data_IF_419497093996
#
_entry.id   IF_419497093996
#
_cell.length_a   1.000
_cell.length_b   1.000
_cell.length_c   1.000
_cell.angle_alpha   90.00
_cell.angle_beta   90.00
_cell.angle_gamma   90.00
#
_symmetry.space_group_name_H-M   'P 1'
#
loop_
_entity.id
_entity.type
_entity.pdbx_description
1 polymer ?
#
# COMPACT_ATOMS: atom_id res chain seq x y z
N UNK A 1 -20.34 -27.85 -76.67
CA UNK A 1 -20.66 -26.36 -76.31
C UNK A 1 -20.28 -26.24 -74.91
N UNK A 2 -19.18 -25.00 -74.66
CA UNK A 2 -18.06 -25.21 -73.28
C UNK A 2 -19.01 -24.45 -72.41
N UNK A 3 -18.97 -24.90 -70.96
CA UNK A 3 -20.04 -24.50 -69.36
C UNK A 3 -18.55 -24.14 -68.94
N UNK A 4 -18.82 -22.72 -68.79
CA UNK A 4 -17.38 -22.03 -68.00
C UNK A 4 -18.40 -22.22 -66.24
N UNK A 5 -18.18 -22.81 -65.74
CA UNK A 5 -18.75 -23.03 -64.18
C UNK A 5 -17.64 -22.09 -63.35
N UNK A 6 -18.61 -20.73 -62.94
CA UNK A 6 -17.78 -19.60 -62.16
C UNK A 6 -18.12 -20.04 -60.83
N UNK A 7 -16.38 -20.33 -59.90
CA UNK A 7 -16.98 -20.15 -58.92
C UNK A 7 -16.46 -19.10 -57.46
N UNK A 8 -17.59 -18.76 -56.79
CA UNK A 8 -17.70 -17.88 -56.11
C UNK A 8 -16.90 -18.12 -54.41
N UNK A 9 -15.95 -17.54 -54.44
CA UNK A 9 -15.37 -17.33 -52.91
C UNK A 9 -16.36 -16.51 -51.93
N UNK A 10 -16.30 -16.89 -51.47
CA UNK A 10 -16.96 -16.22 -49.91
C UNK A 10 -15.90 -15.82 -49.38
N UNK A 11 -15.26 -14.83 -48.80
CA UNK A 11 -14.83 -14.20 -47.92
C UNK A 11 -15.78 -13.96 -46.72
N UNK A 12 -15.16 -15.20 -45.68
CA UNK A 12 -15.73 -14.59 -44.08
C UNK A 12 -14.34 -14.00 -43.58
N UNK A 13 -14.74 -12.34 -43.12
CA UNK A 13 -13.81 -11.77 -42.35
C UNK A 13 -14.21 -12.16 -40.91
N UNK A 14 -13.09 -12.59 -39.71
CA UNK A 14 -12.94 -13.21 -38.81
C UNK A 14 -12.69 -12.15 -38.21
N UNK A 15 -13.86 -11.57 -36.91
CA UNK A 15 -13.32 -10.40 -36.27
C UNK A 15 -12.85 -11.14 -35.45
N UNK A 16 -11.65 -10.64 -34.71
CA UNK A 16 -10.88 -11.24 -33.78
C UNK A 16 -11.32 -10.12 -32.96
N UNK A 17 -12.32 -10.76 -31.75
CA UNK A 17 -12.42 -9.61 -30.03
C UNK A 17 -11.29 -10.07 -29.32
N UNK A 18 -10.41 -8.99 -29.44
CA UNK A 18 -9.44 -8.93 -28.22
C UNK A 18 -10.60 -8.58 -27.19
N UNK A 19 -10.81 -9.34 -25.86
CA UNK A 19 -11.29 -8.88 -25.26
C UNK A 19 -9.88 -8.37 -23.80
N UNK A 20 -10.13 -7.21 -24.24
CA UNK A 20 -9.16 -6.50 -22.76
C UNK A 20 -9.41 -7.21 -21.51
N UNK A 21 -8.72 -7.47 -21.03
CA UNK A 21 -8.73 -7.83 -19.68
C UNK A 21 -8.21 -6.61 -19.34
N UNK A 22 -9.33 -5.93 -18.45
CA UNK A 22 -9.67 -4.93 -17.43
C UNK A 22 -9.11 -5.79 -16.50
N UNK A 23 -7.76 -5.03 -16.22
CA UNK A 23 -6.83 -5.24 -14.58
C UNK A 23 -7.75 -4.53 -14.02
N UNK A 24 -8.30 -5.58 -12.37
CA UNK A 24 -8.84 -4.64 -11.86
C UNK A 24 -7.75 -3.70 -11.44
N UNK A 25 -8.13 -2.67 -11.18
CA UNK A 25 -7.02 -1.47 -10.93
C UNK A 25 -6.57 -1.74 -9.16
N UNK A 26 -5.74 -2.79 -8.94
CA UNK A 26 -5.36 -3.13 -7.22
C UNK A 26 -5.20 -1.76 -6.42
N UNK A 27 -5.49 -1.33 -5.75
CA UNK A 27 -5.41 -0.08 -4.83
C UNK A 27 -4.28 -0.39 -4.32
N UNK A 28 -3.07 0.08 -5.09
CA UNK A 28 -1.86 -0.52 -4.56
C UNK A 28 -0.79 0.84 -4.52
N UNK A 29 0.12 1.52 -3.53
CA UNK A 29 0.63 2.64 -3.82
C UNK A 29 1.71 2.33 -4.37
N UNK A 30 2.73 3.64 -4.78
CA UNK A 30 3.41 3.69 -6.05
C UNK A 30 4.99 3.34 -5.07
N UNK A 31 5.64 2.49 -6.57
CA UNK A 31 7.34 1.82 -5.71
C UNK A 31 7.32 0.93 -4.84
N UNK A 32 6.32 -0.03 -4.94
CA UNK A 32 6.66 -1.43 -4.17
C UNK A 32 7.77 -2.30 -4.72
N UNK A 33 8.88 -2.92 -4.38
CA UNK A 33 9.79 -3.26 -4.91
C UNK A 33 9.83 -4.81 -5.28
N UNK A 34 10.61 -4.85 -6.45
CA UNK A 34 10.24 -7.02 -6.71
C UNK A 34 10.93 -7.49 -5.59
N UNK A 35 10.26 -8.80 -4.96
CA UNK A 35 10.69 -9.51 -4.46
C UNK A 35 12.38 -9.80 -4.28
N UNK A 36 12.69 -10.06 -5.04
CA UNK A 36 14.35 -9.79 -5.28
C UNK A 36 15.81 -9.13 -4.38
N UNK A 37 14.33 -7.24 -4.87
CA UNK A 37 15.34 -6.16 -4.22
C UNK A 37 15.12 -5.85 -2.80
N UNK A 38 13.74 -6.39 -2.02
CA UNK A 38 12.89 -6.44 -0.85
C UNK A 38 13.75 -7.54 -0.45
N UNK A 39 14.45 -8.54 -0.63
CA UNK A 39 15.22 -9.09 0.02
C UNK A 39 16.40 -8.62 0.24
N UNK A 40 16.84 -7.89 -0.95
CA UNK A 40 18.41 -7.15 -0.97
C UNK A 40 18.69 -6.43 0.27
N UNK A 41 17.18 -5.64 -0.06
CA UNK A 41 16.86 -4.52 1.42
C UNK A 41 16.71 -4.79 2.70
N UNK A 42 16.22 -5.78 2.90
CA UNK A 42 16.35 -6.55 4.24
C UNK A 42 17.26 -7.39 5.00
N UNK A 43 18.09 -7.83 4.00
CA UNK A 43 20.04 -8.24 4.16
C UNK A 43 20.27 -6.89 4.64
N UNK A 44 19.96 -5.81 4.08
CA UNK A 44 20.89 -4.80 4.48
C UNK A 44 20.36 -3.86 5.67
N UNK A 45 19.14 -4.44 6.07
CA UNK A 45 18.59 -3.37 7.15
C UNK A 45 19.50 -3.85 8.50
N UNK A 46 19.69 -2.95 9.13
CA UNK A 46 20.26 -3.03 10.55
C UNK A 46 19.56 -3.66 11.75
N UNK A 47 20.04 -4.39 12.10
CA UNK A 47 18.75 -5.43 13.12
C UNK A 47 19.45 -5.08 14.67
N UNK A 48 18.49 -4.12 15.00
CA UNK A 48 18.38 -4.01 16.44
C UNK A 48 17.27 -3.70 17.16
N UNK A 49 17.11 -3.84 18.41
CA UNK A 49 15.65 -3.69 19.41
C UNK A 49 15.05 -3.02 19.78
N UNK A 50 13.64 -3.02 19.21
CA UNK A 50 13.25 -1.60 19.34
C UNK A 50 13.57 -1.01 21.01
N UNK A 51 13.15 0.37 20.73
CA UNK A 51 13.71 1.01 22.00
C UNK A 51 12.58 2.54 22.14
N UNK A 52 12.80 3.08 23.17
CA UNK A 52 12.07 4.62 22.95
C UNK A 52 10.60 5.00 23.43
N UNK A 53 9.89 3.36 23.55
CA UNK A 53 8.78 3.05 23.49
C UNK A 53 7.51 3.92 24.64
N UNK A 54 8.45 3.92 25.71
CA UNK A 54 7.73 4.91 27.07
C UNK A 54 7.58 6.57 26.45
N UNK A 55 8.14 7.04 25.66
CA UNK A 55 8.49 8.32 25.05
C UNK A 55 8.40 8.68 23.79
N UNK A 56 7.16 7.99 23.24
CA UNK A 56 6.19 8.25 21.96
C UNK A 56 4.97 8.91 22.10
N UNK A 57 5.25 9.90 21.37
CA UNK A 57 3.96 11.00 21.03
C UNK A 57 3.40 11.30 19.93
N UNK A 58 1.90 10.60 19.36
CA UNK A 58 1.85 10.87 18.21
C UNK A 58 2.47 12.12 16.87
N UNK A 59 1.87 13.11 18.33
CA UNK A 59 1.66 14.44 17.84
C UNK A 59 3.23 15.21 17.14
N UNK A 60 3.71 14.03 17.94
CA UNK A 60 5.68 14.66 17.28
C UNK A 60 5.97 14.16 15.49
N UNK A 61 4.23 13.37 15.35
CA UNK A 61 4.18 13.24 13.74
C UNK A 61 3.47 13.77 13.59
N UNK A 62 3.63 15.43 12.74
CA UNK A 62 2.29 16.02 11.63
C UNK A 62 2.09 15.32 10.48
N UNK A 63 0.85 15.31 10.89
CA UNK A 63 0.16 14.21 9.60
C UNK A 63 -1.14 14.55 8.86
N UNK A 64 -1.27 14.11 8.01
CA UNK A 64 -2.28 15.28 7.09
C UNK A 64 -2.48 16.33 6.91
N UNK A 65 -0.87 16.55 6.08
CA UNK A 65 -0.76 18.48 5.84
C UNK A 65 -1.19 18.02 4.78
N UNK A 66 -1.88 19.45 3.75
CA UNK A 66 -2.21 19.60 2.48
C UNK A 66 -1.07 19.82 1.25
N UNK A 67 -1.65 18.90 0.70
CA UNK A 67 -0.21 18.44 -0.47
C UNK A 67 -1.15 19.27 -1.69
N UNK A 68 -2.22 19.71 -2.12
CA UNK A 68 -2.63 20.48 -2.90
C UNK A 68 -3.97 20.83 -3.26
N UNK A 69 -4.20 22.09 -2.86
CA UNK A 69 -5.57 23.16 -2.82
C UNK A 69 -5.96 22.88 -1.51
N UNK A 70 -7.60 21.79 -1.30
CA UNK A 70 -7.25 21.77 -0.07
C UNK A 70 -6.93 20.11 0.15
N UNK A 71 -7.11 19.14 -0.59
CA UNK A 71 -6.50 17.83 -0.33
C UNK A 71 -5.40 17.84 0.95
N UNK A 72 -5.66 17.15 2.03
CA UNK A 72 -4.49 16.93 2.69
C UNK A 72 -4.15 15.15 2.16
N UNK A 73 -2.97 14.52 3.28
CA UNK A 73 -2.45 13.74 2.60
C UNK A 73 -3.65 12.45 2.84
N UNK A 74 -4.75 12.68 3.84
CA UNK A 74 -5.33 11.43 3.49
C UNK A 74 -6.37 11.11 2.59
N UNK A 75 -6.76 12.47 2.11
CA UNK A 75 -8.34 12.94 1.46
C UNK A 75 -7.06 12.40 0.04
N UNK A 76 -5.81 12.58 -0.29
CA UNK A 76 -4.95 12.34 -1.46
C UNK A 76 -4.69 11.27 -1.92
N UNK A 77 -4.51 10.02 -0.93
CA UNK A 77 -4.60 8.68 -0.42
C UNK A 77 -5.72 7.60 -1.40
N UNK A 78 -6.72 8.31 -0.14
CA UNK A 78 -8.68 8.12 -0.40
C UNK A 78 -8.36 7.98 -2.00
N UNK A 79 -8.27 9.48 -2.78
CA UNK A 79 -8.87 9.41 -4.55
C UNK A 79 -7.87 8.35 -5.51
N UNK A 80 -6.38 8.21 -4.38
CA UNK A 80 -5.22 7.41 -5.19
C UNK A 80 -5.85 5.74 -5.18
N UNK A 81 -6.24 5.49 -4.60
CA UNK A 81 -6.72 4.13 -4.23
C UNK A 81 -8.33 3.80 -4.02
N UNK A 82 -8.90 4.49 -4.44
CA UNK A 82 -10.46 4.31 -4.55
C UNK A 82 -11.31 4.68 -5.88
N UNK A 83 -11.87 3.98 -6.15
CA UNK A 83 -12.42 3.96 -7.40
C UNK A 83 -14.03 5.01 -7.62
N UNK A 84 -13.77 5.65 -8.38
CA UNK A 84 -15.21 6.34 -8.58
C UNK A 84 -15.11 7.37 -7.89
N UNK A 85 -13.73 7.97 -7.43
CA UNK A 85 -13.86 8.90 -5.67
C UNK A 85 -14.66 9.91 -6.73
N UNK A 86 -15.56 10.21 -5.81
CA UNK A 86 -16.04 11.91 -5.78
C UNK A 86 -15.79 12.72 -4.83
N UNK A 87 -15.25 13.87 -4.96
CA UNK A 87 -14.57 14.94 -3.37
C UNK A 87 -15.91 16.10 -2.98
N UNK A 88 -15.74 16.56 -1.95
CA UNK A 88 -16.64 17.97 -1.53
C UNK A 88 -15.93 18.69 -2.11
N UNK A 89 -15.84 20.39 -2.22
CA UNK A 89 -14.91 21.79 -2.28
C UNK A 89 -13.79 21.76 -1.33
N UNK A 90 -14.15 21.17 0.28
CA UNK A 90 -13.38 20.50 1.08
C UNK A 90 -12.27 19.38 0.41
N UNK A 91 -12.39 18.96 -0.29
CA UNK A 91 -11.53 17.53 -0.73
C UNK A 91 -11.93 16.33 0.05
N UNK A 92 -13.22 16.30 0.98
CA UNK A 92 -13.65 15.33 1.28
C UNK A 92 -13.78 14.26 0.16
N UNK A 93 -13.86 12.83 0.42
CA UNK A 93 -14.28 12.19 -0.42
C UNK A 93 -15.87 11.95 0.21
N UNK A 94 -16.79 12.11 -0.77
CA UNK A 94 -18.41 11.96 -0.78
C UNK A 94 -18.86 11.17 -1.18
N UNK A 95 -18.37 10.23 -1.79
CA UNK A 95 -18.65 8.81 -2.53
C UNK A 95 -17.11 8.50 -3.25
N UNK A 96 -17.33 6.57 -3.33
CA UNK A 96 -16.59 6.22 -4.17
C UNK A 96 -16.81 4.66 -4.13
N UNK A 97 -15.48 3.82 -4.37
CA UNK A 97 -15.50 2.55 -3.69
C UNK A 97 -14.21 2.16 -3.45
N UNK A 98 -14.08 1.65 -2.80
CA UNK A 98 -12.10 1.04 -2.05
C UNK A 98 -12.51 -0.61 -1.77
N UNK A 99 -11.23 -1.27 -1.68
CA UNK A 99 -10.85 -2.54 -1.79
C UNK A 99 -9.72 -2.97 -0.92
N UNK A 100 -10.14 -2.96 0.53
CA UNK A 100 -8.74 -3.16 1.29
C UNK A 100 -8.06 -4.66 0.71
N UNK A 101 -6.85 -4.16 0.79
CA UNK A 101 -6.15 -5.42 0.25
C UNK A 101 -5.58 -6.25 1.96
N UNK A 102 -6.00 -6.05 2.83
CA UNK A 102 -5.72 -6.64 3.98
C UNK A 102 -6.48 -7.57 4.56
N UNK A 103 -7.60 -7.83 4.40
CA UNK A 103 -8.82 -8.56 4.47
C UNK A 103 -10.00 -8.69 3.24
N UNK A 104 -9.34 -8.29 1.98
CA UNK A 104 -10.54 -7.89 0.70
C UNK A 104 -11.91 -7.84 1.42
N UNK A 105 -11.52 -7.06 2.17
CA UNK A 105 -13.21 -6.11 2.43
C UNK A 105 -13.26 -5.14 1.20
N UNK A 106 -14.62 -4.75 0.93
CA UNK A 106 -14.96 -3.72 -0.12
C UNK A 106 -16.09 -2.83 0.50
N UNK A 107 -15.95 -1.59 0.60
CA UNK A 107 -16.41 -0.33 1.01
C UNK A 107 -16.93 0.69 -0.09
N UNK A 108 -18.19 1.32 0.64
CA UNK A 108 -18.24 2.70 -0.57
C UNK A 108 -18.49 3.63 0.47
N UNK A 109 -18.38 3.84 2.09
CA UNK A 109 -18.43 4.78 2.48
C UNK A 109 -16.87 4.93 2.88
N UNK A 110 -16.54 6.25 2.89
CA UNK A 110 -14.94 6.73 3.38
C UNK A 110 -15.09 6.42 4.47
N UNK A 111 -15.56 6.54 5.56
CA UNK A 111 -15.82 6.33 7.22
C UNK A 111 -15.30 4.80 7.48
N UNK A 112 -15.45 3.96 6.63
CA UNK A 112 -15.08 2.89 6.67
C UNK A 112 -13.62 1.89 6.40
N UNK A 113 -13.15 3.49 6.13
CA UNK A 113 -11.82 3.15 5.04
C UNK A 113 -10.61 4.20 5.75
N UNK A 114 -9.43 3.76 6.41
CA UNK A 114 -8.70 4.37 7.37
C UNK A 114 -7.53 4.29 6.37
N UNK A 115 -6.80 5.29 6.30
CA UNK A 115 -5.20 5.25 5.43
C UNK A 115 -4.10 4.85 6.32
N UNK A 116 -3.90 3.40 6.42
CA UNK A 116 -2.81 2.97 7.41
C UNK A 116 -1.24 3.58 7.17
N UNK A 117 -0.75 3.54 7.71
CA UNK A 117 1.00 4.10 7.79
C UNK A 117 1.48 1.87 7.84
N UNK A 118 1.96 1.63 6.65
CA UNK A 118 2.80 0.47 6.24
C UNK A 118 3.87 0.08 7.53
N UNK A 119 4.27 0.58 7.80
CA UNK A 119 5.11 0.95 8.84
C UNK A 119 4.49 1.68 9.91
N UNK A 120 4.02 1.45 10.97
CA UNK A 120 3.70 2.41 11.82
C UNK A 120 4.07 3.40 12.64
N UNK A 121 3.23 4.73 12.75
CA UNK A 121 4.22 6.07 13.19
C UNK A 121 4.84 5.32 14.83
N UNK A 122 4.47 5.00 15.59
CA UNK A 122 5.19 4.13 16.90
C UNK A 122 5.85 3.15 16.89
N UNK A 123 5.76 2.34 15.61
CA UNK A 123 6.88 1.59 15.09
C UNK A 123 7.86 1.96 14.45
N UNK A 124 7.86 2.59 13.79
CA UNK A 124 8.82 4.00 13.39
C UNK A 124 9.82 4.66 14.66
N UNK A 125 8.99 5.14 15.18
CA UNK A 125 9.25 6.10 16.52
C UNK A 125 10.83 4.69 17.25
N UNK A 126 10.23 3.37 17.55
CA UNK A 126 10.79 2.76 18.45
C UNK A 126 12.28 1.84 17.68
N UNK A 127 12.35 2.19 16.15
CA UNK A 127 12.88 1.79 15.20
C UNK A 127 13.76 2.77 14.71
N UNK A 128 13.66 3.79 14.91
CA UNK A 128 15.10 4.90 14.89
C UNK A 128 14.67 6.35 14.72
N UNK A 129 13.30 6.91 14.67
CA UNK A 129 12.08 7.67 14.33
C UNK A 129 12.35 9.01 15.32
N UNK A 130 12.65 8.29 16.70
CA UNK A 130 13.09 9.27 17.72
C UNK A 130 14.25 10.19 17.69
N UNK A 131 15.14 9.50 17.10
CA UNK A 131 15.87 10.65 16.70
C UNK A 131 16.28 11.77 16.01
N UNK A 132 14.90 11.61 14.79
CA UNK A 132 14.59 12.31 13.46
C UNK A 132 14.29 13.60 13.98
N UNK A 133 14.44 14.80 13.33
CA UNK A 133 13.61 16.02 13.22
C UNK A 133 12.10 15.62 13.34
N UNK A 134 11.01 16.75 13.87
CA UNK A 134 10.18 17.26 13.09
C UNK A 134 9.44 16.92 11.96
N UNK A 135 10.36 18.08 10.92
CA UNK A 135 10.12 17.50 9.90
C UNK A 135 10.55 16.36 9.14
N UNK A 136 11.49 15.72 9.33
CA UNK A 136 11.48 14.17 8.80
C UNK A 136 10.37 13.39 9.21
N UNK A 137 9.68 13.44 10.64
CA UNK A 137 8.72 12.80 10.94
C UNK A 137 7.50 12.81 10.14
N UNK A 138 7.08 14.31 9.76
CA UNK A 138 6.58 15.09 8.67
C UNK A 138 6.32 14.46 7.46
N UNK A 139 7.58 14.40 7.06
CA UNK A 139 7.78 13.84 5.53
C UNK A 139 7.33 12.14 5.38
N UNK A 140 8.00 11.66 6.48
CA UNK A 140 7.53 10.47 6.94
C UNK A 140 6.39 9.95 6.77
N UNK A 141 5.25 10.50 7.55
CA UNK A 141 3.88 10.32 7.59
C UNK A 141 3.45 10.62 6.43
N UNK A 142 3.72 11.70 5.81
CA UNK A 142 2.83 12.09 4.64
C UNK A 142 3.36 11.85 3.05
N UNK A 143 4.16 10.52 3.71
CA UNK A 143 4.97 9.91 2.30
C UNK A 143 4.20 8.99 1.07
N UNK A 144 3.93 9.87 0.29
CA UNK A 144 3.01 9.87 -1.14
C UNK A 144 4.50 8.88 -2.25
N UNK A 145 5.04 8.74 -1.90
CA UNK A 145 6.52 8.34 -2.88
C UNK A 145 6.36 7.15 -2.76
N UNK A 146 6.79 6.48 -1.39
CA UNK A 146 7.08 4.90 -1.32
C UNK A 146 5.81 4.51 -0.56
N UNK A 147 5.73 3.04 -0.62
CA UNK A 147 4.34 2.43 -0.17
C UNK A 147 4.36 2.24 1.23
N UNK A 148 4.36 3.93 1.56
CA UNK A 148 3.88 4.09 3.16
C UNK A 148 3.04 3.99 3.69
N UNK A 149 1.68 4.25 3.00
CA UNK A 149 0.26 4.98 2.77
C UNK A 149 -1.06 4.44 1.57
N UNK A 150 -1.71 3.32 2.57
CA UNK A 150 -2.80 2.14 1.94
C UNK A 150 -3.87 2.93 2.53
N UNK A 151 -5.33 2.52 1.95
CA UNK A 151 -6.59 2.58 1.97
C UNK A 151 -6.75 1.30 2.46
N UNK A 152 -7.54 0.95 3.67
CA UNK A 152 -7.21 0.00 4.28
C UNK A 152 -8.68 -0.24 4.95
N UNK A 153 -9.38 -1.33 5.49
CA UNK A 153 -10.40 -1.64 6.37
C UNK A 153 -10.55 -0.84 7.53
N UNK A 154 -11.25 0.26 8.38
CA UNK A 154 -10.91 0.39 9.61
C UNK A 154 -10.63 -0.30 10.79
N UNK A 155 -11.40 -1.09 11.00
CA UNK A 155 -11.46 -2.53 12.34
C UNK A 155 -9.80 -2.96 12.14
N UNK A 156 -9.70 -3.13 10.76
CA UNK A 156 -8.42 -4.08 10.47
C UNK A 156 -7.04 -3.65 10.77
N UNK A 157 -7.22 -2.37 10.54
CA UNK A 157 -6.12 -0.98 10.43
C UNK A 157 -6.02 -0.85 12.32
N UNK A 158 -7.07 -0.72 12.73
CA UNK A 158 -6.94 -0.81 14.45
C UNK A 158 -6.70 -1.95 15.03
N UNK A 159 -6.91 -3.23 13.85
CA UNK A 159 -6.29 -4.16 14.56
C UNK A 159 -4.80 -4.54 14.72
N UNK A 160 -4.41 -3.60 13.82
CA UNK A 160 -2.98 -3.71 13.29
C UNK A 160 -2.25 -2.49 14.43
N UNK A 161 -3.08 -2.32 14.79
CA UNK A 161 -2.28 -0.80 15.68
C UNK A 161 -0.86 -0.20 15.46
N UNK A 162 0.01 -0.15 16.23
CA UNK A 162 1.46 -0.22 16.29
C UNK A 162 2.25 -1.44 15.83
N UNK A 163 1.57 -2.66 15.69
CA UNK A 163 2.04 -3.57 15.68
C UNK A 163 3.27 -3.82 14.27
N UNK A 164 4.29 -4.69 14.46
CA UNK A 164 5.04 -5.00 13.18
C UNK A 164 4.83 -6.36 12.39
N UNK A 165 5.51 -7.01 11.61
CA UNK A 165 5.21 -8.18 11.19
C UNK A 165 5.46 -9.48 12.17
N UNK A 166 5.84 -9.30 13.07
CA UNK A 166 6.48 -10.48 14.19
C UNK A 166 5.30 -10.28 15.26
N UNK A 167 4.53 -9.58 15.21
CA UNK A 167 2.80 -9.70 16.24
C UNK A 167 1.51 -9.68 15.34
N UNK A 168 1.44 -8.97 14.48
CA UNK A 168 0.56 -8.89 13.43
C UNK A 168 0.99 -8.53 11.98
N UNK A 169 -0.25 -9.30 11.12
CA UNK A 169 -0.13 -9.69 9.87
C UNK A 169 -1.33 -9.75 9.02
N UNK A 170 -1.33 -9.39 7.92
CA UNK A 170 -2.77 -8.93 7.22
C UNK A 170 -3.73 -10.52 7.25
N UNK A 171 -4.83 -10.44 7.44
CA UNK A 171 -5.82 -11.72 7.53
C UNK A 171 -5.89 -12.30 6.02
N UNK A 172 -5.56 -11.79 4.93
CA UNK A 172 -5.40 -12.05 3.60
C UNK A 172 -3.92 -12.55 3.45
N UNK A 173 -3.86 -13.52 3.50
CA UNK A 173 -2.26 -14.58 3.04
C UNK A 173 -1.67 -14.46 1.85
N UNK A 174 -2.52 -14.09 0.72
CA UNK A 174 -2.23 -14.02 -0.29
C UNK A 174 -1.70 -12.34 -0.63
N UNK A 175 -1.74 -11.65 0.62
CA UNK A 175 -1.31 -10.46 0.43
C UNK A 175 0.24 -10.39 1.12
N UNK A 176 0.71 -11.21 1.78
CA UNK A 176 2.00 -11.50 2.40
C UNK A 176 3.00 -11.04 1.62
N UNK A 177 3.48 -11.58 0.12
CA UNK A 177 4.58 -11.16 -0.22
C UNK A 177 4.56 -9.65 -0.80
N UNK A 178 3.10 -8.76 -1.26
CA UNK A 178 3.12 -7.31 -1.05
C UNK A 178 3.08 -7.03 0.30
N UNK A 179 2.88 -7.08 1.09
CA UNK A 179 3.15 -6.57 2.16
C UNK A 179 4.25 -6.59 2.95
N UNK A 180 5.18 -7.47 3.40
CA UNK A 180 6.71 -7.66 3.32
C UNK A 180 7.08 -7.15 2.35
N UNK A 181 6.81 -6.99 0.87
CA UNK A 181 8.29 -5.86 0.28
C UNK A 181 7.62 -4.52 0.66
N UNK A 182 6.85 -3.84 0.65
CA UNK A 182 6.39 -2.51 1.36
C UNK A 182 6.78 -2.49 2.33
N UNK A 183 6.68 -3.11 3.17
CA UNK A 183 7.29 -2.96 4.53
C UNK A 183 8.62 -2.63 4.90
N UNK A 184 9.54 -3.97 3.99
CA UNK A 184 10.41 -3.75 4.31
C UNK A 184 11.26 -2.44 3.13
N UNK A 185 10.96 -2.28 2.49
CA UNK A 185 11.40 -1.08 1.32
C UNK A 185 10.95 -0.01 1.95
N UNK A 186 10.35 0.22 2.87
CA UNK A 186 9.85 1.65 3.89
C UNK A 186 10.85 1.98 4.70
N UNK A 187 11.38 0.72 5.45
CA UNK A 187 12.47 0.59 6.43
C UNK A 187 13.44 0.73 5.82
N UNK A 188 13.83 0.17 4.66
CA UNK A 188 14.72 0.78 3.73
C UNK A 188 15.08 2.43 3.42
N UNK A 189 14.23 2.71 2.97
CA UNK A 189 13.86 4.02 2.71
C UNK A 189 14.66 4.66 3.52
N UNK A 190 13.94 4.50 4.75
CA UNK A 190 13.36 5.27 5.78
C UNK A 190 14.91 5.62 6.53
N UNK A 191 15.85 4.03 6.57
CA UNK A 191 17.06 3.94 7.61
C UNK A 191 16.54 3.66 8.75
N UNK A 192 15.50 2.84 9.08
CA UNK A 192 14.79 2.61 10.10
C UNK A 192 15.14 0.66 10.98
N UNK A 193 15.59 0.80 11.61
CA UNK A 193 16.23 -0.48 12.09
C UNK A 193 15.16 -1.46 12.10
N UNK A 194 15.19 -2.85 11.92
CA UNK A 194 14.57 -4.02 12.12
C UNK A 194 15.07 -5.38 13.16
N UNK A 195 13.90 -5.41 14.23
CA UNK A 195 14.45 -6.52 15.69
C UNK A 195 14.64 -7.53 14.49
N UNK A 196 14.89 -8.63 15.69
CA UNK A 196 15.25 -9.96 15.24
C UNK A 196 14.06 -10.63 14.85
N UNK A 197 13.11 -11.00 15.40
CA UNK A 197 11.78 -11.72 15.21
C UNK A 197 10.97 -10.84 13.95
N UNK A 198 10.66 -9.78 13.95
CA UNK A 198 10.40 -8.73 12.75
C UNK A 198 11.08 -9.17 11.40
N UNK A 199 12.08 -9.33 11.90
CA UNK A 199 13.04 -9.45 9.97
C UNK A 199 12.72 -11.14 9.55
N UNK A 200 12.50 -12.19 10.76
CA UNK A 200 12.15 -13.41 10.71
C UNK A 200 10.74 -13.60 9.86
N UNK A 201 9.92 -12.39 10.69
CA UNK A 201 8.48 -12.65 9.79
C UNK A 201 8.52 -12.03 8.88
N UNK A 202 8.90 -10.83 8.66
CA UNK A 202 9.32 -10.45 7.31
C UNK A 202 9.63 -11.66 6.01
N UNK A 203 10.71 -12.13 6.30
CA UNK A 203 11.48 -13.04 5.88
C UNK A 203 10.62 -14.09 5.55
N UNK A 204 9.98 -14.88 6.41
CA UNK A 204 8.96 -16.03 5.99
C UNK A 204 7.50 -15.65 5.02
N UNK A 205 7.34 -14.45 5.44
CA UNK A 205 6.37 -13.96 4.38
C UNK A 205 7.18 -13.81 2.96
N UNK A 206 8.15 -12.76 2.86
CA UNK A 206 8.84 -12.98 1.49
C UNK A 206 8.68 -14.41 0.79
N UNK A 207 8.82 -15.64 1.77
CA UNK A 207 8.50 -16.99 1.21
C UNK A 207 7.67 -17.32 0.41
N UNK A 208 6.39 -16.36 0.61
CA UNK A 208 5.20 -16.54 -0.17
C UNK A 208 5.04 -15.89 -1.35
N UNK A 209 6.15 -15.32 -1.99
CA UNK A 209 6.51 -14.46 -3.51
C UNK A 209 7.01 -15.82 -3.70
#
# INVERSE_FOLDING_TARGET
MIRVTACALSATAALVFTAGLSGTANATPPNIPSASVARTELAGLTVAAETHDDTYDRSLFPHWITISGSCNTRETVLKRDGQNVQTGSDCAATSGTWDSPYDGGHWTAASDVDIDHMVPLKEAWRSGAWAWTTAKRQDFANDLTDPQLWAVTDNVNQAKGDDDPANWKPPTTSFYCTYARAYTHVKHAWALTVDSAEKTAIGSMLDTC
#
